data_IF_377549256214
#
_entry.id   IF_377549256214
#
_cell.length_a   1.000
_cell.length_b   1.000
_cell.length_c   1.000
_cell.angle_alpha   90.00
_cell.angle_beta   90.00
_cell.angle_gamma   90.00
#
_symmetry.space_group_name_H-M   'P 1'
#
loop_
_entity.id
_entity.type
_entity.pdbx_description
1 polymer ?
#
# COMPACT_ATOMS: atom_id res chain seq x y z
N UNK A 1 -1.29 -22.08 7.60
CA UNK A 1 -3.01 -21.75 7.45
C UNK A 1 -3.09 -20.17 8.61
N UNK A 2 -2.13 -19.92 9.02
CA UNK A 2 -2.15 -18.82 9.41
C UNK A 2 -1.81 -17.32 8.59
N UNK A 3 -1.00 -17.89 8.00
CA UNK A 3 -0.46 -16.90 6.71
C UNK A 3 -1.08 -16.03 5.48
N UNK A 4 -2.35 -16.71 5.55
CA UNK A 4 -3.63 -16.10 4.40
C UNK A 4 -4.19 -14.91 4.95
N UNK A 5 -4.53 -15.10 6.81
CA UNK A 5 -5.21 -14.17 7.24
C UNK A 5 -4.29 -13.08 7.47
N UNK A 6 -3.24 -13.34 7.93
CA UNK A 6 -2.32 -11.99 7.94
C UNK A 6 -2.08 -11.33 6.85
N UNK A 7 -1.89 -11.78 5.64
CA UNK A 7 -1.71 -10.97 4.25
C UNK A 7 -3.63 -10.69 3.98
N UNK A 8 -4.42 -11.34 4.32
CA UNK A 8 -5.60 -10.24 4.16
C UNK A 8 -5.81 -9.00 4.95
N UNK A 9 -5.55 -9.19 6.65
CA UNK A 9 -5.90 -8.58 7.50
C UNK A 9 -4.85 -7.25 6.68
N UNK A 10 -3.61 -7.20 6.48
CA UNK A 10 -2.75 -6.26 6.25
C UNK A 10 -3.10 -5.70 4.63
N UNK A 11 -3.82 -6.37 4.08
CA UNK A 11 -4.21 -5.50 2.68
C UNK A 11 -5.88 -4.85 3.09
N UNK A 12 -6.35 -5.59 3.71
CA UNK A 12 -7.33 -4.34 4.44
C UNK A 12 -6.84 -3.08 5.16
N UNK A 13 -6.03 -3.55 5.80
CA UNK A 13 -5.33 -2.05 7.05
C UNK A 13 -5.01 -1.40 5.87
N UNK A 14 -4.33 -1.70 4.88
CA UNK A 14 -3.80 -0.73 3.76
C UNK A 14 -4.97 -0.11 2.95
N UNK A 15 -6.11 -0.42 2.58
CA UNK A 15 -7.08 -0.24 2.09
C UNK A 15 -7.83 0.61 2.95
N UNK A 16 -7.72 0.57 4.17
CA UNK A 16 -8.48 1.45 5.43
C UNK A 16 -7.58 2.81 5.55
N UNK A 17 -6.44 2.61 5.82
CA UNK A 17 -5.37 3.28 5.98
C UNK A 17 -5.07 4.54 4.78
N UNK A 18 -4.95 4.05 3.39
CA UNK A 18 -5.29 4.61 2.40
C UNK A 18 -6.48 5.40 2.25
N UNK A 19 -7.43 5.19 2.58
CA UNK A 19 -8.93 5.91 2.79
C UNK A 19 -8.55 6.79 3.61
N UNK A 20 -8.05 6.33 5.45
CA UNK A 20 -7.94 7.51 5.83
C UNK A 20 -7.53 8.59 5.45
N UNK A 21 -6.38 8.31 4.90
CA UNK A 21 -5.28 9.15 4.91
C UNK A 21 -5.55 10.24 3.46
N UNK A 22 -6.58 10.09 2.97
CA UNK A 22 -7.29 10.54 1.96
C UNK A 22 -8.03 11.63 2.53
N UNK A 23 -8.91 11.01 3.42
CA UNK A 23 -9.70 12.11 4.37
C UNK A 23 -8.89 13.27 4.99
N UNK A 24 -8.07 12.53 5.79
CA UNK A 24 -7.10 13.55 6.76
C UNK A 24 -6.10 14.67 4.98
N UNK A 25 -5.65 14.25 4.12
CA UNK A 25 -5.74 15.02 2.80
C UNK A 25 -6.35 15.60 2.11
N UNK A 26 -7.73 16.10 2.67
CA UNK A 26 -9.24 16.61 1.72
C UNK A 26 -9.25 16.19 0.69
N UNK A 27 -8.66 14.80 0.40
CA UNK A 27 -9.10 14.17 -0.64
C UNK A 27 -10.43 12.88 -0.49
N UNK A 28 -11.37 12.61 -1.66
CA UNK A 28 -12.25 11.82 -1.74
C UNK A 28 -11.99 10.89 -1.45
N UNK A 29 -12.13 10.07 -0.51
CA UNK A 29 -11.89 8.55 -0.08
C UNK A 29 -11.75 7.78 -0.87
N UNK A 30 -12.69 7.38 -2.28
CA UNK A 30 -12.18 6.69 -3.01
C UNK A 30 -11.09 6.70 -3.75
N UNK A 31 -10.60 7.93 -4.01
CA UNK A 31 -9.11 8.53 -3.98
C UNK A 31 -8.40 7.43 -3.63
N UNK A 32 -8.31 7.63 -2.39
CA UNK A 32 -7.68 7.13 -1.51
C UNK A 32 -7.47 5.59 -1.50
N UNK A 33 -9.13 4.96 -1.41
CA UNK A 33 -9.41 3.66 -1.63
C UNK A 33 -8.12 2.88 -3.26
N UNK A 34 -8.36 3.48 -3.84
CA UNK A 34 -8.04 2.84 -5.30
C UNK A 34 -6.30 3.20 -5.36
N UNK A 35 -5.92 4.43 -4.70
CA UNK A 35 -4.21 4.61 -4.53
C UNK A 35 -3.81 3.66 -3.28
N UNK A 36 -4.34 3.90 -2.42
CA UNK A 36 -4.11 2.85 -1.33
C UNK A 36 -4.16 1.54 -1.79
N UNK A 37 -4.76 0.63 -2.09
CA UNK A 37 -4.82 -0.56 -2.84
C UNK A 37 -4.02 -0.84 -3.54
N UNK A 38 -3.86 0.07 -4.64
CA UNK A 38 -2.65 -0.42 -5.76
C UNK A 38 -1.35 -0.29 -5.47
N UNK A 39 -1.33 0.60 -3.93
CA UNK A 39 0.22 0.44 -3.61
C UNK A 39 0.48 -1.10 -2.42
N UNK A 40 -0.72 -1.03 -2.14
CA UNK A 40 -0.63 -2.48 -1.17
C UNK A 40 -0.74 -3.55 -2.26
N UNK A 41 -1.23 -3.95 -3.32
CA UNK A 41 -1.23 -4.85 -4.28
C UNK A 41 0.20 -5.05 -4.68
N UNK A 42 0.70 -4.04 -5.14
CA UNK A 42 1.75 -3.86 -5.71
C UNK A 42 3.28 -4.23 -4.85
N UNK A 43 3.24 -4.23 -3.46
CA UNK A 43 3.92 -4.04 -2.49
C UNK A 43 3.93 -5.86 -2.42
N UNK A 44 2.62 -6.28 -1.96
CA UNK A 44 2.50 -7.61 -1.79
C UNK A 44 2.92 -8.44 -2.75
N UNK A 45 3.20 -8.05 -3.97
CA UNK A 45 3.49 -8.92 -5.50
C UNK A 45 4.77 -8.82 -5.67
N UNK A 46 5.66 -7.35 -5.09
CA UNK A 46 7.13 -7.13 -5.28
C UNK A 46 7.51 -8.40 -3.90
N UNK A 47 7.15 -8.74 -2.88
CA UNK A 47 7.41 -9.44 -1.68
C UNK A 47 7.50 -11.16 -2.46
N UNK A 48 6.58 -11.61 -3.64
CA UNK A 48 6.73 -13.13 -3.86
C UNK A 48 7.64 -13.22 -5.67
N UNK A 49 8.27 -11.50 -5.75
CA UNK A 49 9.39 -11.80 -6.76
C UNK A 49 10.66 -12.79 -6.22
N UNK A 50 11.06 -13.96 -6.46
CA UNK A 50 11.78 -14.38 -6.29
C UNK A 50 13.30 -13.93 -6.82
N UNK A 51 14.65 -13.87 -6.12
CA UNK A 51 16.18 -13.68 -6.14
C UNK A 51 16.21 -11.93 -6.09
N UNK A 52 14.98 -10.73 -5.27
CA UNK A 52 15.39 -9.67 -5.01
C UNK A 52 15.38 -9.03 -3.89
N UNK A 53 15.56 -8.29 -3.58
CA UNK A 53 15.75 -7.55 -2.35
C UNK A 53 14.07 -6.82 -2.02
N UNK A 54 13.56 -7.76 -1.39
CA UNK A 54 12.05 -7.31 -0.99
C UNK A 54 11.80 -6.21 -0.07
N UNK A 55 13.08 -5.86 0.86
CA UNK A 55 13.23 -4.57 1.81
C UNK A 55 12.97 -3.65 0.94
N UNK A 56 14.05 -3.48 0.05
CA UNK A 56 14.00 -2.34 -1.21
C UNK A 56 12.53 -2.49 -1.99
N UNK A 57 12.61 -3.41 -2.64
CA UNK A 57 11.29 -3.32 -3.99
C UNK A 57 9.96 -3.34 -3.46
N UNK A 58 9.63 -3.77 -2.07
CA UNK A 58 8.03 -3.47 -1.71
C UNK A 58 8.24 -2.35 -1.80
N UNK A 59 8.54 -1.34 -1.56
CA UNK A 59 8.20 0.53 -1.42
C UNK A 59 8.49 0.95 -2.29
N UNK A 60 9.75 0.32 -3.29
CA UNK A 60 9.63 0.73 -4.60
C UNK A 60 8.00 0.73 -5.10
N UNK A 61 7.98 -0.60 -5.79
CA UNK A 61 6.40 -1.01 -5.85
C UNK A 61 5.24 -0.37 -5.75
N UNK A 62 5.06 -0.17 -4.16
CA UNK A 62 4.04 1.33 -3.75
C UNK A 62 4.20 2.20 -3.95
N UNK A 63 5.61 2.98 -3.91
CA UNK A 63 5.69 4.32 -4.41
C UNK A 63 4.85 4.37 -6.31
N UNK A 64 5.88 3.43 -6.76
CA UNK A 64 5.17 3.39 -8.31
C UNK A 64 4.13 3.40 -8.65
N UNK A 65 3.40 2.08 -8.02
CA UNK A 65 2.23 1.89 -8.03
C UNK A 65 1.04 3.33 -7.54
N UNK A 66 1.28 3.77 -6.62
CA UNK A 66 0.67 4.91 -5.90
C UNK A 66 0.77 6.11 -6.64
N UNK A 67 2.01 6.29 -7.54
CA UNK A 67 2.06 7.13 -8.60
C UNK A 67 1.25 7.43 -9.38
N UNK A 68 1.54 5.85 -10.43
CA UNK A 68 0.69 5.94 -11.61
C UNK A 68 -1.22 5.69 -11.27
N UNK A 69 -1.37 5.00 -9.77
CA UNK A 69 -2.74 5.42 -9.59
C UNK A 69 -3.34 6.83 -9.29
N UNK A 70 -2.39 7.50 -9.06
CA UNK A 70 -2.89 9.06 -8.02
C UNK A 70 -2.84 9.84 -9.33
N UNK A 71 -1.90 10.09 -10.17
CA UNK A 71 -2.14 10.42 -11.75
C UNK A 71 -3.49 10.30 -11.99
N UNK A 72 -3.60 8.83 -12.12
CA UNK A 72 -5.01 8.07 -13.07
C UNK A 72 -6.41 9.06 -12.60
N UNK A 73 -6.28 8.91 -11.01
CA UNK A 73 -7.39 9.48 -10.08
C UNK A 73 -7.53 11.19 -10.06
N UNK A 74 -6.54 12.23 -10.87
CA UNK A 74 -6.36 13.18 -11.04
C UNK A 74 -5.58 14.09 -9.85
N UNK A 75 -5.18 13.42 -8.52
CA UNK A 75 -4.27 13.89 -7.46
C UNK A 75 -2.57 14.24 -8.01
N UNK A 76 -2.34 15.23 -7.54
CA UNK A 76 -0.92 16.09 -7.25
C UNK A 76 0.13 14.85 -6.62
N UNK A 77 0.97 14.95 -6.77
CA UNK A 77 2.43 14.34 -6.30
C UNK A 77 2.09 14.73 -4.71
N UNK A 78 1.89 15.98 -3.92
CA UNK A 78 1.88 16.22 -2.71
C UNK A 78 -0.23 15.55 -2.21
N UNK A 79 -0.71 15.22 -2.99
CA UNK A 79 -1.64 14.49 -1.96
C UNK A 79 -1.74 13.04 -2.72
N UNK A 80 -1.08 12.57 -2.75
CA UNK A 80 -0.86 11.08 -3.26
C UNK A 80 0.48 10.60 -2.47
N UNK A 81 1.35 10.94 -1.88
CA UNK A 81 2.01 11.02 -1.19
C UNK A 81 1.85 10.45 0.64
N UNK A 82 0.70 11.89 1.12
CA UNK A 82 0.50 10.57 1.91
C UNK A 82 -0.38 9.41 2.28
N UNK A 83 -1.31 9.57 1.18
CA UNK A 83 -2.34 8.05 0.48
C UNK A 83 -1.29 7.17 0.73
N UNK A 84 -0.38 7.09 0.17
CA UNK A 84 0.93 6.30 -0.44
C UNK A 84 1.40 5.53 1.22
N UNK A 85 2.08 6.88 2.12
CA UNK A 85 2.49 6.30 3.15
C UNK A 85 1.32 5.31 4.46
N UNK A 86 -0.03 6.03 4.53
CA UNK A 86 -0.64 5.52 5.32
C UNK A 86 -1.32 3.79 4.38
N UNK A 87 -1.14 3.98 3.14
CA UNK A 87 -1.32 2.29 2.54
C UNK A 87 -0.38 1.76 2.31
N UNK A 88 1.24 2.32 2.71
CA UNK A 88 2.20 1.07 2.72
C UNK A 88 2.40 0.35 4.00
N UNK A 89 2.42 1.88 4.45
CA UNK A 89 2.50 1.04 6.35
C UNK A 89 2.00 -0.02 6.56
N UNK A 90 0.58 -0.41 6.25
CA UNK A 90 -0.22 -1.91 6.90
C UNK A 90 0.17 -3.05 6.22
N UNK A 91 0.98 -3.16 4.97
CA UNK A 91 1.85 -4.65 4.08
C UNK A 91 2.77 -4.53 5.35
N UNK A 92 3.40 -3.90 5.15
CA UNK A 92 4.95 -3.99 5.61
C UNK A 92 4.51 -4.21 6.92
N UNK A 93 4.12 -3.95 8.29
CA UNK A 93 3.65 -4.30 8.91
C UNK A 93 3.03 -5.64 9.16
N UNK A 94 2.09 -6.49 8.10
CA UNK A 94 1.86 -7.22 8.24
C UNK A 94 2.66 -8.46 7.69
N UNK A 95 3.75 -8.37 6.92
CA UNK A 95 4.85 -8.86 6.40
C UNK A 95 5.70 -8.95 7.60
N UNK A 96 6.20 -8.31 8.44
CA UNK A 96 6.92 -7.97 9.70
C UNK A 96 6.02 -9.00 10.59
N UNK A 97 5.51 -9.27 10.45
CA UNK A 97 4.22 -10.37 11.28
C UNK A 97 4.32 -11.82 11.15
N UNK A 98 4.44 -11.86 9.28
CA UNK A 98 4.87 -13.31 9.23
C UNK A 98 6.19 -13.57 8.67
N UNK A 99 7.02 -12.72 8.71
CA UNK A 99 8.15 -13.39 9.20
C UNK A 99 9.13 -13.22 10.93
N UNK A 100 8.23 -12.97 11.51
CA UNK A 100 8.36 -13.23 13.21
C UNK A 100 7.54 -14.56 13.48
N UNK A 101 7.15 -15.16 12.04
CA UNK A 101 5.97 -16.09 12.63
C UNK A 101 6.73 -17.66 12.36
#
# INVERSE_FOLDING_TARGET
>A
MPETQWIVLGLAAAIAGGAIAAKLAGVELWKGLLVGGAAALAALLASFAPGIDRDLSMPIAALIASGIAGTTVGLSASRTAPILIGAAVPPLLGMMMLDLS
#
